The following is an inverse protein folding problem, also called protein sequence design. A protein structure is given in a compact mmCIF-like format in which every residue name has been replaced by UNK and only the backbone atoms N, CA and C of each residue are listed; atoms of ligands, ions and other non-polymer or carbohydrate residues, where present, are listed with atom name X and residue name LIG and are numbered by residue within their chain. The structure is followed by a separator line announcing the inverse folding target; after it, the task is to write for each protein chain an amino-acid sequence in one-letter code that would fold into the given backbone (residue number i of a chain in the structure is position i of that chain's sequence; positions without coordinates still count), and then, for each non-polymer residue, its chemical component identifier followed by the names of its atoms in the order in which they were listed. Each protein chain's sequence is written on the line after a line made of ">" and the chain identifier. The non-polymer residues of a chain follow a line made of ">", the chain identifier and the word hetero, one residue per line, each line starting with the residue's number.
data_IF_776233906020
#
_entry.id   IF_776233906020
#
_cell.length_a   1.000
_cell.length_b   1.000
_cell.length_c   1.000
_cell.angle_alpha   90.00
_cell.angle_beta   90.00
_cell.angle_gamma   90.00
#
_symmetry.space_group_name_H-M   'P 1'
#
loop_
_entity.id
_entity.type
_entity.pdbx_description
1 polymer ?
#
# COMPACT_ATOMS: atom_id res chain seq x y z
N UNK A 1 -6.24 -20.87 10.78
CA UNK A 1 -6.16 -20.30 9.40
C UNK A 1 -5.43 -19.28 8.83
N UNK A 2 -4.69 -19.13 8.00
CA UNK A 2 -3.83 -18.33 7.52
C UNK A 2 -4.69 -17.17 6.44
N UNK A 3 -5.40 -16.37 6.89
CA UNK A 3 -6.44 -15.38 6.41
C UNK A 3 -6.00 -14.60 5.10
N UNK A 4 -4.40 -14.39 4.70
CA UNK A 4 -4.24 -14.05 3.60
C UNK A 4 -4.50 -15.17 2.44
N UNK A 5 -4.21 -16.16 2.69
CA UNK A 5 -4.44 -17.39 1.50
C UNK A 5 -5.44 -16.93 1.06
N UNK A 6 -6.98 -17.12 1.60
CA UNK A 6 -8.46 -16.57 1.40
C UNK A 6 -8.30 -15.58 0.38
N UNK A 7 -7.86 -14.22 1.12
CA UNK A 7 -7.58 -12.93 0.51
C UNK A 7 -6.83 -13.20 -0.95
N UNK A 8 -5.76 -13.38 -0.84
CA UNK A 8 -4.79 -13.19 -1.94
C UNK A 8 -5.44 -14.27 -3.25
N UNK A 9 -6.20 -15.52 -3.01
CA UNK A 9 -6.95 -16.47 -4.04
C UNK A 9 -8.26 -15.70 -4.56
N UNK A 10 -9.12 -14.94 -3.93
CA UNK A 10 -10.01 -14.38 -4.28
C UNK A 10 -9.89 -13.07 -5.20
N UNK A 11 -8.23 -12.46 -4.84
CA UNK A 11 -7.64 -11.10 -5.47
C UNK A 11 -7.25 -11.47 -7.23
N UNK A 12 -6.53 -12.91 -6.76
CA UNK A 12 -5.57 -13.58 -8.24
C UNK A 12 -7.47 -13.55 -9.08
N UNK A 13 -8.25 -14.39 -8.73
CA UNK A 13 -9.10 -14.75 -9.24
C UNK A 13 -10.03 -13.61 -9.80
N UNK A 14 -10.17 -12.20 -9.38
CA UNK A 14 -10.52 -11.38 -9.71
C UNK A 14 -9.94 -10.66 -10.83
N UNK A 15 -8.67 -10.71 -10.37
CA UNK A 15 -7.59 -10.01 -11.29
C UNK A 15 -7.91 -10.54 -13.02
N UNK A 16 -8.11 -11.68 -13.08
CA UNK A 16 -8.39 -13.15 -14.12
C UNK A 16 -9.91 -12.24 -14.44
N UNK A 17 -10.66 -11.94 -14.04
CA UNK A 17 -12.33 -11.84 -14.25
C UNK A 17 -13.06 -12.92 -14.48
N UNK A 18 -12.44 -14.19 -14.16
CA UNK A 18 -13.10 -15.20 -14.38
C UNK A 18 -14.08 -16.03 -12.78
N UNK A 19 -15.05 -16.69 -13.03
CA UNK A 19 -16.15 -17.03 -11.66
C UNK A 19 -15.50 -17.77 -10.98
N UNK A 20 -16.15 -17.99 -9.79
CA UNK A 20 -15.89 -19.31 -8.95
C UNK A 20 -16.27 -20.25 -9.57
N UNK A 21 -17.14 -20.62 -10.53
CA UNK A 21 -17.37 -22.21 -11.19
C UNK A 21 -16.31 -22.36 -12.42
N UNK A 22 -16.22 -21.29 -12.89
CA UNK A 22 -14.83 -21.62 -13.73
C UNK A 22 -13.50 -21.97 -13.21
N UNK A 23 -13.18 -20.63 -12.13
CA UNK A 23 -11.91 -21.36 -11.70
C UNK A 23 -12.11 -22.64 -10.99
N UNK A 24 -13.07 -23.37 -10.03
CA UNK A 24 -13.37 -24.08 -9.54
C UNK A 24 -13.27 -25.31 -10.36
N UNK A 25 -13.93 -25.22 -11.63
CA UNK A 25 -13.80 -26.51 -12.68
C UNK A 25 -12.23 -26.54 -13.35
N UNK A 26 -11.62 -25.52 -13.68
CA UNK A 26 -10.43 -25.44 -14.09
C UNK A 26 -9.08 -26.39 -13.04
N UNK A 27 -9.16 -25.71 -11.45
CA UNK A 27 -8.81 -26.62 -10.39
C UNK A 27 -9.50 -27.89 -10.16
N UNK A 28 -10.06 -28.41 -10.85
CA UNK A 28 -10.86 -29.71 -10.68
C UNK A 28 -10.94 -29.91 -9.44
N UNK A 29 -12.28 -28.77 -8.54
CA UNK A 29 -12.60 -28.63 -7.55
C UNK A 29 -14.01 -28.48 -7.55
N UNK A 30 -15.05 -29.08 -6.57
CA UNK A 30 -16.21 -28.22 -6.09
C UNK A 30 -16.47 -26.55 -6.00
N UNK A 31 -17.23 -25.51 -6.49
CA UNK A 31 -17.68 -24.56 -6.39
C UNK A 31 -17.68 -24.08 -5.08
N UNK A 32 -18.32 -25.03 -4.46
CA UNK A 32 -18.44 -25.00 -2.96
C UNK A 32 -17.38 -24.67 -1.78
N UNK A 33 -16.05 -25.78 -2.26
CA UNK A 33 -14.81 -26.09 -1.64
C UNK A 33 -14.11 -24.49 -1.92
N UNK A 34 -13.85 -24.33 -3.24
CA UNK A 34 -13.38 -22.87 -3.53
C UNK A 34 -13.49 -22.03 -2.82
N UNK A 35 -15.02 -21.59 -2.64
CA UNK A 35 -15.90 -20.39 -1.91
C UNK A 35 -15.37 -20.73 -0.66
N UNK A 36 -15.45 -21.95 0.12
CA UNK A 36 -15.01 -22.16 1.70
C UNK A 36 -13.58 -21.62 2.12
N UNK A 37 -12.79 -21.80 0.75
CA UNK A 37 -11.37 -21.58 0.56
C UNK A 37 -10.92 -19.88 0.67
N UNK A 38 -11.55 -18.89 -0.21
CA UNK A 38 -12.16 -17.47 -0.67
C UNK A 38 -12.34 -17.00 0.79
N UNK A 39 -13.43 -17.70 1.12
CA UNK A 39 -13.86 -16.79 2.64
C UNK A 39 -13.18 -17.55 3.90
N UNK A 40 -12.06 -18.44 3.84
CA UNK A 40 -11.30 -18.50 5.16
C UNK A 40 -11.97 -19.60 6.05
N UNK A 41 -13.12 -20.44 5.53
CA UNK A 41 -13.78 -21.11 6.35
C UNK A 41 -12.78 -22.63 6.60
N UNK A 42 -12.30 -22.79 5.29
CA UNK A 42 -11.76 -24.37 5.11
C UNK A 42 -9.95 -24.13 5.13
N UNK A 43 -9.10 -24.76 5.25
CA UNK A 43 -7.91 -24.98 5.38
C UNK A 43 -7.92 -25.96 3.55
N UNK A 44 -6.72 -25.68 3.15
CA UNK A 44 -6.31 -26.03 1.60
C UNK A 44 -5.42 -27.34 2.23
N UNK A 45 -5.24 -28.49 1.72
CA UNK A 45 -4.05 -29.28 1.60
C UNK A 45 -2.85 -28.73 0.72
N UNK A 46 -1.58 -29.31 1.27
CA UNK A 46 -0.48 -28.90 0.10
C UNK A 46 -0.37 -28.90 -1.26
N UNK A 47 -1.01 -30.36 -2.00
CA UNK A 47 -1.43 -30.89 -3.10
C UNK A 47 -2.60 -29.46 -3.88
N UNK A 48 -3.34 -28.84 -3.06
CA UNK A 48 -4.02 -27.82 -3.26
C UNK A 48 -3.36 -26.32 -3.55
N UNK A 49 -2.56 -26.12 -2.68
CA UNK A 49 -1.92 -25.35 -2.69
C UNK A 49 -1.22 -25.06 -3.67
N UNK A 50 0.08 -26.03 -4.05
CA UNK A 50 0.89 -25.98 -5.51
C UNK A 50 0.05 -25.84 -6.43
N UNK A 51 -1.09 -26.80 -6.80
CA UNK A 51 -1.80 -26.72 -8.40
C UNK A 51 -2.63 -25.00 -7.82
N UNK A 52 -3.12 -24.95 -7.54
CA UNK A 52 -3.54 -23.02 -7.35
C UNK A 52 -2.39 -22.22 -7.52
N UNK A 53 -1.19 -22.30 -6.97
CA UNK A 53 0.28 -21.58 -7.65
C UNK A 53 0.39 -21.62 -8.76
N UNK A 54 0.82 -22.82 -9.48
CA UNK A 54 0.65 -23.36 -10.35
C UNK A 54 -0.31 -22.65 -11.49
N UNK A 55 -1.65 -23.20 -10.99
CA UNK A 55 -2.72 -22.12 -12.10
C UNK A 55 -2.93 -20.87 -12.05
N UNK A 56 -2.31 -20.10 -11.14
CA UNK A 56 -2.40 -18.45 -10.98
C UNK A 56 -1.01 -18.21 -11.81
N UNK A 57 0.25 -19.14 -11.88
CA UNK A 57 1.56 -18.70 -11.99
C UNK A 57 1.99 -17.94 -10.79
N UNK A 58 2.30 -18.04 -9.68
CA UNK A 58 2.49 -17.30 -8.69
C UNK A 58 2.80 -18.62 -7.95
N UNK A 59 4.14 -17.69 -6.60
CA UNK A 59 4.85 -18.84 -5.70
C UNK A 59 4.05 -19.10 -4.65
N UNK A 60 4.05 -19.90 -4.01
CA UNK A 60 3.63 -20.55 -2.51
C UNK A 60 3.74 -19.35 -1.80
N UNK A 61 5.00 -18.73 -1.67
CA UNK A 61 5.33 -18.13 -0.23
C UNK A 61 4.27 -16.80 -0.91
N UNK A 62 4.22 -16.04 -2.26
CA UNK A 62 3.08 -15.10 -2.15
C UNK A 62 1.75 -15.63 -2.08
N UNK A 63 0.75 -16.59 -2.24
CA UNK A 63 -0.25 -16.85 -1.82
C UNK A 63 -0.28 -17.21 -0.15
N UNK A 64 0.57 -17.57 0.47
CA UNK A 64 0.61 -17.37 1.99
C UNK A 64 0.92 -16.23 2.34
N UNK A 65 0.88 -15.17 1.89
CA UNK A 65 1.24 -13.98 2.05
C UNK A 65 2.65 -13.66 2.47
N UNK A 66 3.83 -14.50 2.38
CA UNK A 66 4.70 -14.43 3.14
C UNK A 66 5.51 -13.51 2.19
N UNK A 67 5.16 -13.33 0.95
CA UNK A 67 6.10 -12.03 0.29
C UNK A 67 4.87 -11.42 -0.55
N UNK A 68 4.92 -9.79 -0.58
CA UNK A 68 4.02 -9.24 -1.69
C UNK A 68 4.78 -9.44 -3.31
N UNK A 69 5.43 -10.38 -3.85
CA UNK A 69 5.77 -10.75 -4.95
C UNK A 69 5.21 -11.69 -5.60
N UNK A 70 4.46 -11.99 -6.73
CA UNK A 70 3.75 -12.85 -7.21
C UNK A 70 4.86 -14.07 -7.46
N UNK A 71 5.92 -13.60 -8.10
CA UNK A 71 6.97 -14.87 -8.15
C UNK A 71 8.22 -15.14 -6.81
N UNK A 72 7.40 -15.02 -5.74
CA UNK A 72 8.12 -15.65 -4.01
C UNK A 72 9.66 -14.61 -4.09
N UNK A 73 9.79 -13.48 -4.86
CA UNK A 73 11.40 -12.77 -4.66
C UNK A 73 11.28 -12.32 -2.80
N UNK A 74 12.07 -12.19 -2.63
CA UNK A 74 12.31 -11.31 -1.67
C UNK A 74 13.06 -10.20 -1.55
N UNK A 75 12.95 -9.01 -1.37
CA UNK A 75 13.46 -7.60 -2.11
C UNK A 75 14.42 -7.28 -1.27
N UNK A 76 15.85 -7.48 -2.06
CA UNK A 76 17.29 -7.23 -1.23
C UNK A 76 17.14 -5.52 -1.35
N UNK A 77 17.78 -5.02 -0.64
CA UNK A 77 18.33 -3.71 -0.64
C UNK A 77 18.84 -3.00 -2.12
N UNK A 78 19.68 -3.75 -2.77
CA UNK A 78 20.39 -3.68 -4.42
C UNK A 78 19.73 -3.51 -5.18
N UNK A 79 18.24 -4.33 -5.28
CA UNK A 79 17.33 -4.40 -6.12
C UNK A 79 16.59 -3.41 -6.48
N UNK A 80 16.67 -3.10 -5.05
CA UNK A 80 15.26 -1.49 -5.54
C UNK A 80 16.27 -0.21 -6.30
N UNK A 81 15.20 0.44 -7.07
CA UNK A 81 16.13 1.62 -7.99
C UNK A 81 16.36 2.84 -6.86
N UNK A 82 17.58 3.05 -7.10
CA UNK A 82 17.93 4.47 -6.41
C UNK A 82 18.19 5.70 -7.18
N UNK A 83 17.08 6.38 -7.58
CA UNK A 83 17.32 7.60 -8.74
C UNK A 83 17.59 8.91 -7.87
N UNK A 84 17.98 8.71 -6.70
CA UNK A 84 18.68 10.18 -5.48
C UNK A 84 19.44 10.81 -5.98
N UNK A 85 20.78 10.20 -6.73
CA UNK A 85 21.73 10.79 -7.02
C UNK A 85 22.67 10.80 -5.52
N UNK A 86 22.25 10.30 -4.71
CA UNK A 86 22.55 10.73 -3.28
C UNK A 86 23.24 9.42 -2.60
N UNK A 87 24.35 8.65 -3.12
CA UNK A 87 25.44 7.66 -2.61
C UNK A 87 25.99 8.19 -1.55
N UNK A 88 26.00 9.25 -1.30
CA UNK A 88 26.94 10.02 -0.05
C UNK A 88 27.02 9.69 1.58
N UNK A 89 25.56 9.98 1.65
CA UNK A 89 25.55 9.13 2.82
C UNK A 89 25.32 7.77 3.35
N UNK A 90 26.54 7.41 4.12
CA UNK A 90 26.86 6.41 4.88
C UNK A 90 25.19 5.65 5.95
N UNK A 91 24.04 5.50 5.09
CA UNK A 91 23.38 5.02 5.79
C UNK A 91 22.99 4.07 6.04
N UNK A 92 22.53 3.49 7.45
CA UNK A 92 22.39 2.42 8.02
C UNK A 92 21.35 1.29 6.89
N UNK A 93 21.52 -0.13 6.09
CA UNK A 93 20.76 -0.87 5.87
C UNK A 93 18.96 -0.58 6.00
N UNK A 94 18.54 -0.40 6.74
CA UNK A 94 17.28 -0.48 7.34
C UNK A 94 17.08 0.89 7.02
N UNK A 95 17.89 2.44 6.61
CA UNK A 95 17.53 3.80 6.42
C UNK A 95 16.69 3.46 4.72
N UNK A 96 18.21 2.94 4.13
CA UNK A 96 18.31 2.42 2.56
C UNK A 96 17.13 2.17 2.44
N UNK A 97 16.44 0.82 2.66
CA UNK A 97 15.40 0.38 1.93
C UNK A 97 14.04 1.12 2.80
N UNK A 98 13.90 1.11 4.03
CA UNK A 98 12.71 2.52 4.35
C UNK A 98 12.44 3.43 3.10
N UNK A 99 13.69 4.05 3.08
CA UNK A 99 14.05 5.98 1.84
C UNK A 99 13.61 5.48 0.30
N UNK A 100 14.09 4.21 0.31
CA UNK A 100 13.79 3.85 -1.44
C UNK A 100 12.26 3.28 -1.61
N UNK A 101 11.85 2.42 -0.09
CA UNK A 101 10.32 1.48 -0.59
C UNK A 101 9.46 3.30 -0.76
N UNK A 102 9.80 4.18 0.57
CA UNK A 102 8.90 5.22 0.60
C UNK A 102 9.12 6.23 -0.78
N UNK A 103 10.29 6.62 -1.13
CA UNK A 103 10.70 7.26 -2.26
C UNK A 103 10.06 6.92 -3.47
N UNK A 104 9.84 5.84 -4.13
CA UNK A 104 9.40 4.84 -5.08
C UNK A 104 7.96 4.99 -5.19
N UNK A 105 7.36 4.67 -4.08
CA UNK A 105 5.52 4.60 -3.69
C UNK A 105 5.20 5.72 -3.60
N UNK A 106 6.01 6.95 -3.40
CA UNK A 106 5.28 8.94 -3.53
C UNK A 106 5.63 8.89 -5.22
N UNK A 107 6.62 8.46 -6.08
CA UNK A 107 6.70 8.73 -7.42
C UNK A 107 5.56 7.91 -8.06
N UNK A 108 5.16 6.76 -7.30
CA UNK A 108 4.01 5.99 -8.52
C UNK A 108 2.43 6.96 -7.80
N UNK A 109 2.27 7.70 -6.69
CA UNK A 109 1.47 8.06 -5.94
C UNK A 109 0.95 9.36 -7.35
N UNK A 110 2.16 9.77 -7.29
CA UNK A 110 2.44 11.22 -8.25
C UNK A 110 2.00 10.51 -9.39
N UNK A 111 1.98 9.28 -10.19
CA UNK A 111 1.98 8.83 -11.42
C UNK A 111 0.50 8.82 -11.67
N UNK A 112 -0.05 8.20 -10.59
CA UNK A 112 -1.54 8.07 -10.74
C UNK A 112 -2.43 9.25 -10.78
N UNK A 113 -1.69 10.09 -9.92
CA UNK A 113 -2.75 11.56 -9.98
C UNK A 113 -2.19 12.53 -11.24
N UNK A 114 -1.35 12.18 -11.67
CA UNK A 114 -1.39 12.92 -13.26
C UNK A 114 -2.27 12.31 -14.12
N UNK A 115 -2.07 10.52 -14.13
CA UNK A 115 -3.31 9.61 -14.87
C UNK A 115 -4.92 9.98 -14.67
N UNK A 116 -5.16 10.26 -13.29
CA UNK A 116 -6.32 10.64 -13.04
C UNK A 116 -7.02 12.30 -13.59
N UNK A 117 -5.87 13.29 -14.06
CA UNK A 117 -5.80 14.65 -14.68
C UNK A 117 -6.57 15.71 -13.68
N UNK A 118 -6.57 15.30 -12.45
CA UNK A 118 -7.26 16.35 -11.37
C UNK A 118 -6.39 16.98 -10.86
N UNK A 119 -6.49 18.42 -10.86
CA UNK A 119 -5.73 19.12 -10.30
C UNK A 119 -5.47 19.09 -8.93
N UNK A 120 -7.03 19.35 -8.26
CA UNK A 120 -7.65 18.81 -6.80
C UNK A 120 -6.87 17.77 -6.54
N UNK A 121 -6.66 16.55 -7.02
CA UNK A 121 -6.09 15.60 -6.12
C UNK A 121 -4.58 15.87 -6.12
N UNK A 122 -3.87 16.40 -7.13
CA UNK A 122 -2.34 16.14 -7.51
C UNK A 122 -2.14 17.42 -6.16
N UNK A 123 -3.07 18.72 -5.75
CA UNK A 123 -2.73 19.50 -4.84
C UNK A 123 -2.68 19.11 -3.31
N UNK A 124 -4.20 18.33 -3.02
CA UNK A 124 -4.38 17.89 -2.02
C UNK A 124 -3.44 16.23 -1.70
N UNK A 125 -3.15 15.54 -2.32
CA UNK A 125 -1.89 14.55 -2.29
C UNK A 125 -0.60 15.17 -2.11
N UNK A 126 -0.19 16.18 -2.49
CA UNK A 126 1.02 17.03 -2.02
C UNK A 126 0.84 17.83 -0.97
N UNK A 127 -0.11 18.26 -0.70
CA UNK A 127 -0.24 18.72 0.95
C UNK A 127 0.28 17.88 1.66
N UNK A 128 -1.13 16.76 1.85
CA UNK A 128 -0.80 15.79 2.62
C UNK A 128 0.50 15.17 2.83
N UNK A 129 1.36 15.00 1.60
CA UNK A 129 2.81 14.31 2.26
C UNK A 129 3.72 15.36 2.91
N UNK A 130 3.36 16.68 2.03
CA UNK A 130 4.82 17.81 2.91
C UNK A 130 3.89 18.04 4.36
N UNK A 131 2.81 18.21 4.87
CA UNK A 131 2.07 18.06 5.91
C UNK A 131 2.87 17.19 7.26
N UNK A 132 2.53 15.88 6.46
CA UNK A 132 3.56 14.41 7.37
C UNK A 132 4.89 14.58 7.54
N UNK A 133 6.10 15.30 6.54
CA UNK A 133 7.30 15.46 6.27
C UNK A 133 7.22 16.44 7.43
N UNK A 134 6.78 17.63 7.61
CA UNK A 134 6.21 18.76 8.59
C UNK A 134 6.52 18.49 9.91
N UNK A 135 5.72 17.26 10.16
CA UNK A 135 5.09 16.75 11.30
C UNK A 135 6.30 16.00 12.23
N UNK A 136 6.30 15.21 11.08
CA UNK A 136 8.21 14.05 11.64
C UNK A 136 9.12 14.76 11.89
N UNK A 137 9.74 15.94 10.94
CA UNK A 137 10.38 17.00 11.16
C UNK A 137 10.45 17.94 12.35
N UNK A 138 9.40 18.95 12.37
CA UNK A 138 9.15 19.26 13.41
C UNK A 138 9.15 18.61 14.98
N UNK A 139 8.55 17.34 14.93
CA UNK A 139 8.93 16.13 16.27
C UNK A 139 10.00 16.06 16.48
N UNK A 140 11.19 15.98 15.35
CA UNK A 140 12.55 15.49 16.06
C UNK A 140 13.35 17.01 15.97
N UNK A 141 13.02 17.87 15.45
CA UNK A 141 14.10 19.32 15.63
C UNK A 141 13.60 19.92 16.78
N UNK A 142 12.45 19.55 17.65
CA UNK A 142 11.96 19.64 18.88
C UNK A 142 12.56 18.68 19.94
N UNK A 143 13.08 17.38 19.29
CA UNK A 143 13.93 16.63 20.61
C UNK A 143 15.57 17.31 21.02
N UNK A 144 15.39 18.40 20.49
CA UNK A 144 16.80 19.00 20.55
C UNK A 144 16.44 20.41 21.36
N UNK A 145 16.66 20.97 22.24
CA UNK A 145 16.11 22.16 22.82
C UNK A 145 17.02 23.10 22.26
N UNK A 146 18.37 23.31 21.90
CA UNK A 146 19.05 24.07 21.31
C UNK A 146 18.40 24.83 19.76
N UNK A 147 17.71 23.94 19.29
CA UNK A 147 17.68 24.41 17.92
C UNK A 147 16.09 25.90 18.34
N UNK A 148 16.81 26.30 16.92
CA UNK A 148 16.35 27.78 16.77
C UNK A 148 14.87 27.33 16.55
N UNK A 149 13.79 27.93 17.19
CA UNK A 149 12.41 28.00 16.80
C UNK A 149 11.60 28.89 16.01
N UNK A 150 12.53 30.02 15.91
CA UNK A 150 11.95 31.05 14.92
C UNK A 150 12.06 30.77 13.44
N UNK A 151 12.45 29.16 13.12
CA UNK A 151 12.09 28.70 11.55
C UNK A 151 10.42 28.29 11.73
N UNK A 152 10.17 28.28 12.82
CA UNK A 152 8.50 28.17 12.78
C UNK A 152 7.38 29.34 12.89
N UNK A 153 7.03 29.65 11.84
CA UNK A 153 5.87 30.29 12.17
C UNK A 153 4.49 29.76 12.91
N UNK A 154 4.08 28.96 13.04
CA UNK A 154 3.27 28.26 13.73
C UNK A 154 3.62 27.97 15.06
N UNK A 155 2.75 28.15 16.38
CA UNK A 155 3.65 27.47 17.69
C UNK A 155 3.63 26.34 18.09
N UNK A 156 4.59 25.87 18.64
CA UNK A 156 5.00 24.65 19.07
C UNK A 156 3.46 23.82 19.44
N UNK A 157 2.99 24.11 20.53
CA UNK A 157 1.70 23.70 21.52
C UNK A 157 0.68 23.69 20.19
N UNK A 158 0.34 24.23 19.56
CA UNK A 158 -0.91 23.96 18.27
C UNK A 158 -0.54 22.52 17.03
N UNK A 159 0.80 22.85 16.43
CA UNK A 159 1.69 22.55 15.30
C UNK A 159 1.31 21.30 15.06
N UNK A 160 1.02 19.96 15.59
CA UNK A 160 0.39 19.15 15.56
C UNK A 160 -0.62 18.62 15.30
N UNK A 161 -1.74 19.40 15.80
CA UNK A 161 -3.17 19.36 15.65
C UNK A 161 -3.39 19.93 14.81
N UNK A 162 -2.99 21.33 14.40
CA UNK A 162 -3.16 21.81 12.98
C UNK A 162 -2.84 21.11 12.07
N UNK A 163 -1.44 20.81 12.15
CA UNK A 163 -1.45 20.01 11.01
C UNK A 163 -2.35 18.92 10.34
N UNK A 164 -2.82 18.11 11.33
CA UNK A 164 -3.39 16.70 11.59
C UNK A 164 -4.93 17.57 11.57
N UNK A 165 -5.59 18.31 11.52
CA UNK A 165 -6.86 18.71 10.98
C UNK A 165 -7.17 19.42 9.41
N UNK A 166 -5.87 19.81 9.00
CA UNK A 166 -5.41 19.90 7.64
C UNK A 166 -5.24 18.78 6.96
N UNK A 167 -4.43 17.66 7.48
CA UNK A 167 -4.11 16.44 6.44
C UNK A 167 -5.51 15.56 6.52
N UNK A 168 -6.46 16.29 7.50
CA UNK A 168 -7.91 14.96 7.66
C UNK A 168 -8.90 16.18 6.56
N UNK A 169 -8.37 17.24 6.49
CA UNK A 169 -9.10 17.78 5.41
C UNK A 169 -8.79 17.47 3.96
N UNK A 170 -7.76 16.97 3.26
CA UNK A 170 -6.65 16.99 2.59
C UNK A 170 -7.29 15.54 2.17
N UNK A 171 -7.36 14.84 2.76
CA UNK A 171 -7.86 13.12 3.17
C UNK A 171 -9.67 13.38 2.53
N UNK A 172 -10.33 14.06 2.90
CA UNK A 172 -11.47 14.29 2.66
C UNK A 172 -11.81 14.71 1.20
N UNK A 173 -11.01 15.52 0.82
CA UNK A 173 -10.94 16.32 -0.79
C UNK A 173 -10.48 15.28 -1.65
N UNK A 174 -8.84 14.46 -0.94
CA UNK A 174 -9.28 13.26 -2.13
C UNK A 174 -10.16 12.55 -2.15
N UNK A 175 -10.51 11.69 -1.39
CA UNK A 175 -11.93 10.50 -1.70
C UNK A 175 -12.75 11.48 -2.57
N UNK A 176 -13.39 12.72 -2.15
CA UNK A 176 -14.32 13.12 -3.05
C UNK A 176 -13.84 13.35 -4.51
N UNK A 177 -12.62 14.04 -4.62
CA UNK A 177 -11.85 13.55 -5.98
C UNK A 177 -11.76 13.00 -6.49
N UNK A 178 -11.30 11.81 -5.97
CA UNK A 178 -11.27 10.42 -6.95
C UNK A 178 -12.26 9.56 -6.73
N UNK A 179 -13.67 10.12 -6.08
CA UNK A 179 -14.87 9.60 -5.92
C UNK A 179 -15.15 10.11 -7.49
N UNK A 180 -14.87 11.56 -8.40
CA UNK A 180 -15.43 12.03 -9.01
C UNK A 180 -16.14 12.94 -8.55
N UNK A 181 -16.90 13.18 -7.22
CA UNK A 181 -17.17 14.49 -6.45
C UNK A 181 -16.23 15.27 -6.60
N UNK A 182 -16.77 17.05 -6.85
CA UNK A 182 -15.88 18.21 -6.89
C UNK A 182 -17.01 18.44 -5.90
N UNK A 183 -16.05 18.96 -4.83
CA UNK A 183 -16.18 19.79 -4.00
C UNK A 183 -16.19 21.42 -3.88
N UNK A 184 -17.06 22.37 -3.92
CA UNK A 184 -17.03 23.80 -4.21
C UNK A 184 -16.14 24.11 -5.66
N UNK A 185 -15.40 24.39 -5.53
CA UNK A 185 -14.48 25.03 -6.93
C UNK A 185 -13.64 24.33 -7.40
N UNK A 186 -13.66 23.24 -6.30
CA UNK A 186 -12.44 22.31 -6.66
C UNK A 186 -13.19 21.33 -8.15
N UNK A 187 -12.16 20.72 -8.60
CA UNK A 187 -12.38 19.53 -9.75
C UNK A 187 -12.05 18.24 -9.24
N UNK A 188 -12.63 17.42 -10.00
CA UNK A 188 -12.80 16.36 -9.78
C UNK A 188 -11.80 15.03 -10.77
N UNK A 189 -11.88 14.00 -10.12
CA UNK A 189 -11.27 12.55 -11.62
C UNK A 189 -12.57 12.59 -12.07
N UNK A 190 -12.60 12.69 -13.83
CA UNK A 190 -13.62 12.19 -14.53
C UNK A 190 -13.84 11.12 -15.24
N UNK A 191 -12.93 9.96 -15.57
CA UNK A 191 -12.94 9.05 -15.79
C UNK A 191 -12.26 7.73 -14.71
N UNK A 192 -13.09 7.43 -13.58
CA UNK A 192 -12.53 6.47 -12.93
C UNK A 192 -11.74 5.38 -13.40
N UNK A 193 -11.98 4.77 -14.77
CA UNK A 193 -10.82 3.56 -14.89
C UNK A 193 -9.19 4.19 -14.96
N UNK A 194 -9.38 5.87 -15.44
CA UNK A 194 -8.00 6.26 -15.77
C UNK A 194 -6.98 5.74 -13.98
N UNK A 195 -7.58 5.47 -12.65
CA UNK A 195 -7.07 5.29 -11.84
C UNK A 195 -7.39 3.50 -11.40
N UNK A 196 -7.62 2.86 -12.59
CA UNK A 196 -7.41 1.44 -12.19
C UNK A 196 -6.26 0.68 -12.20
N UNK A 197 -6.23 0.15 -11.59
CA UNK A 197 -4.74 -0.70 -11.20
C UNK A 197 -4.51 -2.15 -10.81
N UNK A 198 -3.97 -3.11 -10.90
CA UNK A 198 -4.12 -4.64 -10.77
C UNK A 198 -3.17 -4.86 -10.16
N UNK A 199 -2.32 -5.98 -9.49
CA UNK A 199 -0.56 -6.27 -9.51
C UNK A 199 -0.02 -6.09 -10.38
N UNK A 200 -0.73 -6.90 -11.44
CA UNK A 200 -0.37 -7.24 -13.09
C UNK A 200 0.33 -5.99 -13.62
N UNK A 201 -0.86 -4.74 -13.44
CA UNK A 201 -0.48 -3.76 -14.20
C UNK A 201 0.77 -2.61 -13.66
N UNK A 202 0.51 -2.69 -12.46
CA UNK A 202 1.94 -2.04 -11.68
C UNK A 202 3.01 -3.03 -11.91
N UNK A 203 2.98 -4.29 -12.32
CA UNK A 203 4.50 -5.05 -12.83
C UNK A 203 4.70 -4.30 -13.52
N UNK A 204 3.83 -4.24 -14.60
CA UNK A 204 4.06 -4.64 -16.60
C UNK A 204 4.35 -2.28 -16.36
N UNK A 205 3.31 -1.78 -15.58
CA UNK A 205 3.41 0.02 -16.53
C UNK A 205 4.40 0.58 -15.58
N UNK A 206 4.97 0.09 -14.27
CA UNK A 206 5.57 0.96 -13.45
C UNK A 206 6.92 -0.18 -12.93
N UNK A 207 7.12 -1.67 -13.50
CA UNK A 207 8.26 -2.24 -13.22
C UNK A 207 9.28 -2.31 -12.29
N UNK A 208 9.85 -1.02 -12.51
CA UNK A 208 11.24 -0.39 -11.48
C UNK A 208 10.38 -0.14 -10.24
N UNK A 209 9.17 0.24 -9.66
CA UNK A 209 9.03 0.67 -8.40
C UNK A 209 7.60 -0.11 -7.85
N UNK A 210 6.85 -1.08 -8.49
CA UNK A 210 5.90 -1.56 -8.46
C UNK A 210 6.39 -2.50 -6.83
N UNK A 211 7.53 -3.19 -6.91
CA UNK A 211 8.07 -4.21 -5.48
C UNK A 211 8.26 -3.06 -4.40
N UNK A 212 8.45 -1.85 -4.73
CA UNK A 212 8.43 -1.17 -3.59
C UNK A 212 7.00 -0.78 -3.04
N UNK A 213 5.99 -0.22 -3.79
CA UNK A 213 4.69 0.13 -3.35
C UNK A 213 3.84 -1.33 -2.82
N UNK A 214 4.20 -2.59 -3.46
CA UNK A 214 3.34 -3.93 -3.00
C UNK A 214 4.29 -4.14 -1.33
N UNK A 215 5.72 -3.84 -1.08
CA UNK A 215 6.50 -3.95 0.29
C UNK A 215 5.85 -2.81 1.31
N UNK A 216 5.71 -1.33 0.49
CA UNK A 216 5.51 -0.55 2.01
C UNK A 216 3.77 -1.11 1.93
N UNK A 217 2.73 -1.36 1.23
CA UNK A 217 1.47 -1.75 1.52
C UNK A 217 1.40 -3.22 2.07
N UNK A 218 2.61 -4.07 2.04
CA UNK A 218 2.51 -5.22 2.63
C UNK A 218 2.76 -4.69 4.27
N UNK A 219 3.91 -3.85 4.67
CA UNK A 219 4.60 -3.88 5.71
C UNK A 219 3.50 -2.80 6.72
N UNK A 220 2.57 -1.83 6.40
CA UNK A 220 1.83 -1.08 6.95
C UNK A 220 0.53 -1.62 6.99
N UNK A 221 0.07 -2.64 6.28
CA UNK A 221 -1.07 -3.47 6.16
C UNK A 221 -0.93 -4.52 7.54
N UNK A 222 -0.32 -5.42 7.65
CA UNK A 222 0.85 -5.74 9.42
C UNK A 222 1.22 -5.06 10.04
N UNK A 223 1.30 -3.54 9.86
CA UNK A 223 1.54 -2.92 11.21
C UNK A 223 -0.21 -2.46 11.54
N UNK A 224 -0.94 -2.38 10.48
CA UNK A 224 -2.47 -1.90 10.95
C UNK A 224 -2.80 -3.16 12.23
N UNK A 225 -3.16 -4.21 11.38
CA UNK A 225 -3.53 -5.57 11.90
C UNK A 225 -2.85 -5.94 12.95
N UNK A 226 -1.24 -5.87 13.32
CA UNK A 226 -1.09 -5.96 14.72
C UNK A 226 -1.82 -4.66 15.75
N UNK A 227 -1.93 -3.79 15.49
CA UNK A 227 -2.32 -2.86 16.45
C UNK A 227 -3.50 -2.93 16.21
N UNK A 228 -4.41 -3.45 15.82
CA UNK A 228 -5.95 -3.55 15.88
C UNK A 228 -6.16 -5.23 16.08
N UNK A 229 -5.80 -5.96 16.13
CA UNK A 229 -6.02 -7.48 16.57
C UNK A 229 -4.82 -7.97 17.67
N UNK A 230 -4.28 -7.49 17.70
CA UNK A 230 -2.94 -7.28 19.03
C UNK A 230 -3.98 -6.71 20.66
N UNK A 231 -4.94 -6.49 20.35
CA UNK A 231 -6.05 -6.00 21.44
C UNK A 231 -6.89 -7.10 21.96
N UNK A 232 -6.82 -8.47 21.07
CA UNK A 232 -7.89 -9.55 21.60
C UNK A 232 -7.14 -10.42 22.54
N UNK A 233 -5.64 -10.33 22.32
CA UNK A 233 -5.23 -11.28 23.68
C UNK A 233 -4.53 -10.94 24.56
N UNK A 234 -5.14 -10.21 25.18
CA UNK A 234 -4.63 -9.53 26.42
C UNK A 234 -6.25 -10.07 27.25
N UNK A 235 -6.79 -10.69 27.18
CA UNK A 235 -7.54 -11.40 28.25
C UNK A 235 -8.00 -13.16 28.29
N UNK A 236 -7.39 -13.65 29.35
CA UNK A 236 -7.65 -14.84 30.10
C UNK A 236 -6.29 -14.76 31.54
N UNK A 237 -7.18 -14.44 32.38
CA UNK A 237 -6.26 -15.09 33.29
C UNK A 237 -6.17 -16.90 33.77
#
# INVERSE_FOLDING_TARGET
>A
MNPDFARIITLQRKERKISQKQAAGDLGISQALLSHYEKGIRECGLDFLVKIADYYNVSCDYLLGRTPEPEGRTLSIEEIPDDDGNNAMPSNEVIRFYRKIINNSISLLFSFSQRANSFTLIREVSSYLMLSVYKLFRIIYNACPHNDQKLFRVPKVVANDSANAIISLNEANIKAASSGIALGANDAVRDADSLYVTTATLSKDFSEYASSLLNLVKISEDSIARTRDGLETQKRP
#
